data_IF_260783104690
#
_entry.id   IF_260783104690
#
_cell.length_a   1.000
_cell.length_b   1.000
_cell.length_c   1.000
_cell.angle_alpha   90.00
_cell.angle_beta   90.00
_cell.angle_gamma   90.00
#
_symmetry.space_group_name_H-M   'P 1'
#
loop_
_entity.id
_entity.type
_entity.pdbx_description
1 polymer ?
#
# COMPACT_ATOMS: atom_id res chain seq x y z
N UNK A 1 13.41 6.31 20.48
CA UNK A 1 11.73 6.07 21.09
C UNK A 1 11.33 5.14 21.32
N UNK A 2 10.62 4.56 22.30
CA UNK A 2 10.04 3.46 22.55
C UNK A 2 8.23 4.01 21.77
N UNK A 3 8.08 3.18 21.17
CA UNK A 3 6.49 3.53 20.27
C UNK A 3 5.60 2.48 20.95
N UNK A 4 5.93 1.88 22.00
CA UNK A 4 4.86 0.52 22.73
C UNK A 4 4.17 0.94 23.75
N UNK A 5 4.81 2.88 23.96
CA UNK A 5 3.96 3.26 24.94
C UNK A 5 3.28 4.56 24.36
N UNK A 6 3.14 4.48 23.02
CA UNK A 6 2.45 5.09 22.18
C UNK A 6 0.52 4.61 22.10
N UNK A 7 -0.35 5.59 21.99
CA UNK A 7 -1.55 5.48 21.92
C UNK A 7 -1.48 5.50 20.69
N UNK A 8 -2.55 4.67 19.15
CA UNK A 8 -2.81 5.18 18.02
C UNK A 8 -2.88 6.34 17.61
N UNK A 9 -3.29 7.18 18.14
CA UNK A 9 -3.72 8.44 17.97
C UNK A 9 -1.80 9.33 18.23
N UNK A 10 -1.51 9.00 19.42
CA UNK A 10 -0.13 9.92 19.25
C UNK A 10 0.85 9.09 18.13
N UNK A 11 0.45 7.57 17.56
CA UNK A 11 1.36 7.69 16.24
C UNK A 11 0.80 7.94 15.35
N UNK A 12 -0.32 8.15 14.67
CA UNK A 12 -0.60 8.95 13.61
C UNK A 12 -1.02 10.49 13.35
N UNK A 13 -0.55 10.78 14.66
CA UNK A 13 -0.02 12.37 15.22
C UNK A 13 1.42 12.90 14.84
N UNK A 14 1.78 11.87 14.91
CA UNK A 14 3.40 11.47 14.66
C UNK A 14 3.92 11.59 13.47
N UNK A 15 3.51 10.68 12.95
CA UNK A 15 2.88 10.19 11.19
C UNK A 15 2.65 11.61 10.39
N UNK A 16 1.74 12.22 10.62
CA UNK A 16 1.32 13.50 10.20
C UNK A 16 1.97 14.78 10.17
N UNK A 17 2.44 15.01 11.53
CA UNK A 17 3.84 15.72 12.11
C UNK A 17 4.73 15.06 11.11
N UNK A 18 5.30 14.89 10.64
CA UNK A 18 6.30 14.05 9.67
C UNK A 18 5.93 14.52 8.08
N UNK A 19 4.69 14.37 7.93
CA UNK A 19 3.86 14.39 6.77
C UNK A 19 3.79 15.91 6.71
N UNK A 20 3.64 16.60 7.08
CA UNK A 20 3.45 18.36 6.92
C UNK A 20 4.53 19.07 7.49
N UNK A 21 5.63 18.59 7.86
CA UNK A 21 6.66 19.18 7.74
C UNK A 21 8.12 18.33 6.65
N UNK A 22 7.41 17.97 6.08
CA UNK A 22 8.10 17.23 4.41
C UNK A 22 9.55 16.45 5.27
N UNK A 23 8.94 15.70 6.77
CA UNK A 23 10.50 14.79 7.14
C UNK A 23 10.25 13.81 7.57
N UNK A 24 9.93 12.95 5.79
CA UNK A 24 9.80 11.59 6.15
C UNK A 24 10.71 11.14 5.88
N UNK A 25 12.30 11.24 5.70
CA UNK A 25 13.32 10.83 5.46
C UNK A 25 14.27 10.72 7.05
N UNK A 26 13.33 10.97 7.87
CA UNK A 26 14.08 10.65 9.14
C UNK A 26 13.87 9.41 9.76
N UNK A 27 14.88 8.77 10.41
CA UNK A 27 14.79 7.26 10.32
C UNK A 27 13.76 6.46 11.15
N UNK A 28 12.86 7.34 12.09
CA UNK A 28 11.53 7.09 12.78
C UNK A 28 10.64 7.20 12.11
N UNK A 29 10.33 7.81 10.88
CA UNK A 29 9.46 8.14 10.05
C UNK A 29 8.58 6.89 9.25
N UNK A 30 9.78 5.63 9.24
CA UNK A 30 9.54 4.30 8.92
C UNK A 30 8.96 2.98 9.62
N UNK A 31 9.06 3.70 10.87
CA UNK A 31 9.05 2.93 11.98
C UNK A 31 7.95 3.01 12.39
N UNK A 32 7.37 4.36 12.42
CA UNK A 32 5.97 4.48 12.68
C UNK A 32 4.88 4.20 11.51
N UNK A 33 5.21 4.16 10.43
CA UNK A 33 4.65 3.41 9.53
C UNK A 33 4.35 1.57 9.70
N UNK A 34 4.92 1.15 10.07
CA UNK A 34 5.39 -0.27 10.57
C UNK A 34 5.00 -0.67 11.97
N UNK A 35 4.77 -0.04 12.49
CA UNK A 35 4.17 -0.19 14.33
C UNK A 35 2.28 0.64 13.64
N UNK A 36 2.29 1.58 12.79
CA UNK A 36 0.87 1.64 12.71
C UNK A 36 -0.24 0.76 11.95
N UNK A 37 0.85 -0.17 10.78
CA UNK A 37 0.35 -1.24 10.20
C UNK A 37 0.38 -2.59 10.90
N UNK A 38 1.32 -2.73 12.08
CA UNK A 38 1.46 -3.79 12.76
C UNK A 38 -0.11 -3.57 13.93
N UNK A 39 -0.13 -2.90 14.31
CA UNK A 39 -1.21 -2.34 15.66
C UNK A 39 -2.74 -2.70 14.64
N UNK A 40 -2.50 -2.09 12.96
CA UNK A 40 -3.84 -2.56 12.39
C UNK A 40 -3.89 -4.10 11.93
N UNK A 41 -3.00 -4.99 11.43
CA UNK A 41 -3.15 -5.78 11.74
C UNK A 41 -3.59 -7.05 12.88
N UNK A 42 -3.32 -6.36 13.61
CA UNK A 42 -4.07 -6.83 15.43
C UNK A 42 -5.71 -7.08 15.45
N UNK A 43 -6.00 -5.92 14.39
CA UNK A 43 -7.63 -5.83 14.93
C UNK A 43 -8.29 -5.91 13.36
N UNK A 44 -7.32 -6.02 12.20
CA UNK A 44 -7.77 -6.47 11.29
C UNK A 44 -8.40 -7.82 10.59
N UNK A 45 -8.98 -8.48 9.82
CA UNK A 45 -8.95 -9.63 9.36
C UNK A 45 -8.20 -10.10 7.63
N UNK A 46 -7.77 -8.85 7.42
CA UNK A 46 -6.68 -8.81 6.36
C UNK A 46 -5.32 -9.58 7.03
N UNK A 47 -4.30 -9.88 6.10
CA UNK A 47 -3.09 -9.87 6.14
C UNK A 47 -2.55 -9.56 5.70
N UNK A 48 -1.30 -8.50 6.32
CA UNK A 48 -0.51 -7.16 5.55
C UNK A 48 0.56 -8.36 4.82
N UNK A 49 1.10 -9.12 5.26
CA UNK A 49 2.27 -10.42 5.04
C UNK A 49 1.77 -10.81 3.49
N UNK A 50 0.83 -11.57 3.94
CA UNK A 50 0.35 -12.31 2.77
C UNK A 50 -0.15 -11.38 1.43
N UNK A 51 -0.45 -9.79 1.91
CA UNK A 51 -1.16 -9.18 0.67
C UNK A 51 0.33 -9.04 -0.03
N UNK A 52 1.32 -8.75 0.97
CA UNK A 52 2.89 -8.30 0.08
C UNK A 52 3.17 -9.14 -0.71
N UNK A 53 3.28 -10.64 -0.11
CA UNK A 53 3.63 -11.58 -0.58
C UNK A 53 2.95 -12.02 -1.93
N UNK A 54 1.82 -11.86 -1.83
CA UNK A 54 0.95 -12.12 -3.60
C UNK A 54 1.21 -10.81 -4.23
N UNK A 55 1.24 -9.94 -3.79
CA UNK A 55 2.03 -8.52 -4.59
C UNK A 55 3.07 -8.82 -5.22
N UNK A 56 4.24 -9.45 -4.85
CA UNK A 56 5.46 -9.61 -4.86
C UNK A 56 5.81 -10.56 -5.81
N UNK A 57 4.79 -11.70 -6.04
CA UNK A 57 4.68 -12.59 -6.86
C UNK A 57 3.92 -12.16 -7.72
N UNK A 58 2.98 -11.19 -7.73
CA UNK A 58 2.45 -10.98 -8.88
C UNK A 58 3.43 -9.81 -9.74
N UNK A 59 4.24 -8.91 -9.01
CA UNK A 59 5.22 -8.05 -9.57
C UNK A 59 6.23 -9.13 -10.10
N UNK A 60 6.76 -10.36 -10.12
CA UNK A 60 7.74 -11.28 -10.58
C UNK A 60 7.19 -11.59 -11.73
N UNK A 61 5.68 -12.11 -11.73
CA UNK A 61 4.98 -12.83 -12.68
C UNK A 61 4.33 -11.70 -13.91
N UNK A 62 4.82 -10.17 -13.79
CA UNK A 62 4.09 -9.26 -14.19
C UNK A 62 2.63 -9.61 -14.85
N UNK A 63 1.96 -9.67 -13.78
CA UNK A 63 0.40 -9.72 -13.75
C UNK A 63 -0.04 -8.87 -12.42
N UNK A 64 -1.16 -8.26 -12.98
CA UNK A 64 -2.30 -7.34 -12.20
C UNK A 64 -2.83 -8.10 -11.12
N UNK A 65 -2.90 -8.25 -10.16
CA UNK A 65 -3.74 -8.69 -9.09
C UNK A 65 -5.14 -7.75 -9.05
N UNK A 66 -6.17 -8.80 -8.23
CA UNK A 66 -7.50 -7.60 -7.72
C UNK A 66 -7.79 -7.57 -6.15
N UNK A 67 -8.33 -6.78 -6.00
CA UNK A 67 -9.11 -6.75 -4.48
C UNK A 67 -9.54 -8.21 -3.56
N UNK A 68 -10.39 -8.49 -4.66
CA UNK A 68 -10.39 -9.97 -3.87
C UNK A 68 -9.44 -11.04 -4.31
N UNK A 69 -8.40 -11.07 -4.86
CA UNK A 69 -7.30 -12.26 -4.75
C UNK A 69 -6.68 -11.79 -3.37
N UNK A 70 -6.35 -10.11 -2.82
CA UNK A 70 -5.78 -9.91 -1.71
C UNK A 70 -6.62 -10.51 -1.18
N UNK A 71 -7.82 -10.72 -0.80
CA UNK A 71 -9.11 -10.79 0.71
C UNK A 71 -9.07 -12.57 0.50
N UNK A 72 -8.74 -13.37 -0.75
CA UNK A 72 -8.56 -14.33 -0.63
C UNK A 72 -7.16 -15.28 -0.63
N UNK A 73 -6.07 -14.49 -0.50
CA UNK A 73 -4.58 -14.73 0.09
C UNK A 73 -4.59 -14.64 1.78
N UNK A 74 -5.59 -13.92 1.84
CA UNK A 74 -5.72 -13.62 3.44
C UNK A 74 -6.87 -14.74 4.02
N UNK A 75 -7.42 -15.42 3.28
CA UNK A 75 -8.31 -16.27 3.43
C UNK A 75 -9.59 -15.75 4.16
N UNK A 76 -9.74 -14.81 4.00
CA UNK A 76 -11.44 -13.81 4.43
C UNK A 76 -12.23 -13.59 2.89
N UNK A 77 -13.35 -14.04 2.89
CA UNK A 77 -14.25 -13.64 2.41
C UNK A 77 -14.63 -12.40 1.72
N UNK A 78 -14.85 -12.09 0.53
CA UNK A 78 -14.68 -10.48 0.22
C UNK A 78 -15.75 -9.58 0.51
N UNK A 79 -17.15 -10.57 1.01
CA UNK A 79 -18.16 -9.57 1.41
C UNK A 79 -17.43 -8.63 2.80
N UNK A 80 -16.63 -9.86 3.92
CA UNK A 80 -16.13 -8.88 4.71
C UNK A 80 -15.06 -8.10 4.82
N UNK A 81 -14.22 -8.54 3.72
CA UNK A 81 -12.89 -7.72 3.53
C UNK A 81 -12.88 -6.52 2.84
N UNK A 82 -14.38 -6.34 1.98
CA UNK A 82 -14.42 -5.11 0.93
C UNK A 82 -14.41 -4.09 1.84
N UNK A 83 -14.72 -4.39 3.28
CA UNK A 83 -14.98 -2.88 4.09
C UNK A 83 -13.79 -2.31 4.70
N UNK A 84 -12.81 -2.91 4.76
CA UNK A 84 -11.40 -3.03 5.05
C UNK A 84 -10.36 -2.61 4.60
N UNK A 85 -11.12 -3.19 2.73
CA UNK A 85 -9.88 -2.87 1.78
C UNK A 85 -9.64 -1.78 1.48
N UNK A 86 -10.92 -0.89 1.42
CA UNK A 86 -10.47 1.22 0.78
C UNK A 86 -10.88 1.61 1.42
N UNK A 87 -10.17 2.93 1.47
CA UNK A 87 -10.76 4.24 2.07
C UNK A 87 -8.81 4.36 2.71
N UNK A 88 -9.22 5.51 3.36
CA UNK A 88 -7.92 6.18 3.91
C UNK A 88 -7.90 5.31 5.58
N UNK A 89 -7.14 5.35 5.84
CA UNK A 89 -6.03 3.94 6.59
C UNK A 89 -7.22 2.57 6.17
N UNK A 90 -7.37 2.12 5.13
CA UNK A 90 -7.87 0.89 4.62
C UNK A 90 -6.47 0.29 4.20
N UNK A 91 -7.20 -1.31 4.53
CA UNK A 91 -5.88 -2.46 3.98
C UNK A 91 -4.58 -1.67 2.53
N UNK A 92 -5.27 -1.47 1.25
CA UNK A 92 -4.29 -1.22 0.46
C UNK A 92 -3.61 0.49 0.59
N UNK A 93 -4.23 1.46 1.33
CA UNK A 93 -3.26 2.35 1.94
C UNK A 93 -2.57 2.13 2.87
N UNK A 94 -2.28 1.84 3.96
CA UNK A 94 -1.46 0.64 4.89
C UNK A 94 -0.21 0.08 4.08
N UNK A 95 -0.71 -0.69 3.09
CA UNK A 95 0.11 -1.44 1.60
C UNK A 95 0.87 -0.17 1.17
N UNK A 96 0.84 0.95 1.01
CA UNK A 96 1.40 1.75 0.35
C UNK A 96 2.51 2.25 1.49
N UNK A 97 2.23 2.64 2.75
CA UNK A 97 2.94 2.72 4.20
C UNK A 97 4.17 1.56 4.03
N UNK A 98 3.76 -0.02 4.22
CA UNK A 98 4.82 -1.17 4.26
C UNK A 98 5.63 -1.15 3.26
N UNK A 99 5.09 -0.33 2.04
CA UNK A 99 5.94 -0.55 0.84
C UNK A 99 7.73 0.91 1.09
N UNK A 100 6.47 1.77 1.05
CA UNK A 100 7.46 2.92 1.71
C UNK A 100 8.54 2.20 2.64
N UNK A 101 7.71 2.11 3.99
CA UNK A 101 8.87 1.63 5.17
C UNK A 101 9.62 0.27 4.54
N UNK A 102 9.45 -0.36 3.69
CA UNK A 102 10.20 -1.73 3.34
C UNK A 102 11.55 -1.35 2.70
N UNK A 103 11.12 -0.48 1.36
CA UNK A 103 12.00 0.14 0.23
C UNK A 103 11.84 -0.75 -0.88
N UNK A 104 10.42 -1.24 -0.89
CA UNK A 104 9.73 -1.63 -1.66
C UNK A 104 9.03 -0.96 -3.06
N UNK A 105 8.52 -1.66 -4.32
CA UNK A 105 8.00 -0.36 -5.08
C UNK A 105 6.58 -0.50 -4.62
N UNK A 106 5.92 0.66 -5.07
CA UNK A 106 4.76 0.77 -4.52
C UNK A 106 3.72 -0.40 -5.21
N UNK A 107 3.64 -1.31 -4.49
CA UNK A 107 3.30 -2.91 -5.19
C UNK A 107 1.62 -2.89 -4.85
N UNK A 108 1.06 -1.71 -4.18
CA UNK A 108 -0.58 -1.47 -4.43
C UNK A 108 -0.96 -1.36 -5.95
N UNK A 109 0.09 -0.58 -7.07
CA UNK A 109 -0.20 -0.03 -8.26
C UNK A 109 -0.43 -1.18 -9.02
N UNK A 110 -0.23 -2.17 -8.45
CA UNK A 110 -0.64 -3.47 -9.62
C UNK A 110 -2.00 -4.37 -8.69
N UNK A 111 -2.60 -3.93 -7.96
CA UNK A 111 -3.81 -4.13 -7.38
C UNK A 111 -4.87 -3.51 -8.19
N UNK A 112 -5.61 -3.79 -8.87
CA UNK A 112 -6.50 -3.31 -9.72
C UNK A 112 -8.01 -3.83 -9.88
N UNK A 113 -9.02 -3.62 -9.83
CA UNK A 113 -10.78 -3.49 -9.88
C UNK A 113 -10.65 -4.63 -10.64
N UNK A 114 -11.15 -5.58 -10.26
CA UNK A 114 -11.45 -7.20 -11.32
C UNK A 114 -11.85 -7.19 -12.75
N UNK A 115 -12.71 -5.87 -13.33
CA UNK A 115 -12.41 -5.91 -14.57
C UNK A 115 -11.45 -5.18 -15.24
N UNK A 116 -10.68 -4.87 -14.78
CA UNK A 116 -9.53 -4.00 -15.55
C UNK A 116 -8.37 -5.38 -14.95
N UNK A 117 -7.98 -6.35 -14.80
CA UNK A 117 -6.76 -7.18 -14.37
C UNK A 117 -6.05 -7.28 -15.87
N UNK A 118 -6.66 -7.02 -17.31
CA UNK A 118 -6.02 -6.96 -18.14
C UNK A 118 -5.42 -5.46 -18.81
N UNK A 119 -5.96 -4.64 -18.35
CA UNK A 119 -5.77 -3.74 -18.85
C UNK A 119 -5.06 -3.12 -17.60
N UNK A 120 -4.72 -3.03 -16.50
CA UNK A 120 -4.14 -2.59 -15.41
C UNK A 120 -4.55 -1.33 -14.70
N UNK A 121 -5.44 -0.35 -15.48
CA UNK A 121 -6.25 0.48 -15.23
C UNK A 121 -6.40 0.74 -14.08
N UNK A 122 -6.81 1.57 -12.71
CA UNK A 122 -7.67 1.98 -11.53
C UNK A 122 -8.81 2.47 -11.87
N UNK A 123 -9.74 2.18 -11.75
CA UNK A 123 -10.82 3.00 -11.65
C UNK A 123 -11.09 4.85 -11.04
N UNK A 124 -11.56 5.81 -11.40
CA UNK A 124 -11.06 7.09 -11.03
C UNK A 124 -11.00 7.28 -9.11
N UNK A 125 -11.97 6.14 -8.98
CA UNK A 125 -11.92 6.54 -7.46
C UNK A 125 -10.87 5.48 -6.91
N UNK A 126 -10.94 4.36 -7.13
CA UNK A 126 -9.38 4.12 -6.82
C UNK A 126 -7.87 4.77 -7.02
N UNK A 127 -7.73 4.95 -8.62
CA UNK A 127 -7.08 6.02 -8.60
C UNK A 127 -6.78 7.46 -7.66
N UNK A 128 -8.21 7.80 -7.54
CA UNK A 128 -7.68 9.05 -6.27
C UNK A 128 -7.36 8.60 -5.18
N UNK A 129 -7.54 7.44 -4.61
CA UNK A 129 -6.81 6.94 -3.14
C UNK A 129 -5.64 6.50 -3.45
N UNK A 130 -5.33 6.03 -5.04
CA UNK A 130 -3.78 5.69 -4.78
C UNK A 130 -3.31 6.89 -4.95
N UNK A 131 -3.47 7.76 -5.75
CA UNK A 131 -2.58 9.11 -5.65
C UNK A 131 -2.25 9.85 -4.46
N UNK A 132 -3.58 10.17 -4.03
CA UNK A 132 -3.22 10.56 -2.49
C UNK A 132 -2.90 10.03 -1.72
N UNK A 133 -2.38 8.54 -1.44
CA UNK A 133 -1.60 7.72 -0.38
C UNK A 133 -0.35 8.08 -0.97
N UNK A 134 -0.22 8.21 -2.39
CA UNK A 134 1.34 8.78 -2.94
C UNK A 134 1.71 10.08 -3.01
N UNK A 135 1.08 10.93 -2.57
CA UNK A 135 1.55 12.32 -2.15
C UNK A 135 1.56 12.58 -0.94
N UNK A 136 0.79 11.79 0.20
CA UNK A 136 1.03 11.72 1.74
C UNK A 136 2.26 11.41 1.76
N UNK A 137 3.00 10.28 1.26
CA UNK A 137 4.25 9.67 1.15
C UNK A 137 5.52 10.70 0.77
N UNK A 138 5.10 11.33 -0.31
CA UNK A 138 5.91 12.83 -0.79
C UNK A 138 6.34 12.97 -2.14
N UNK A 139 5.29 12.05 -2.46
CA UNK A 139 5.71 12.27 -4.18
C UNK A 139 5.01 13.14 -4.88
N UNK A 140 5.72 14.02 -5.62
CA UNK A 140 4.83 14.74 -6.44
C UNK A 140 4.35 14.69 -7.90
N UNK A 141 3.82 15.21 -8.25
CA UNK A 141 3.08 14.30 -9.74
C UNK A 141 1.21 14.91 -9.95
N UNK A 142 1.56 15.40 -11.63
CA UNK A 142 0.49 16.26 -12.00
C UNK A 142 -0.66 15.17 -12.66
N UNK A 143 -0.32 14.62 -12.95
CA UNK A 143 -1.20 13.61 -13.62
C UNK A 143 -1.04 11.92 -12.67
N UNK A 144 -2.30 11.68 -12.25
CA UNK A 144 -2.60 10.63 -11.46
C UNK A 144 -2.52 9.57 -11.93
N UNK A 145 -3.12 9.21 -13.58
CA UNK A 145 -2.74 8.16 -14.75
C UNK A 145 -1.64 8.03 -14.88
N UNK A 146 -0.69 9.05 -15.28
CA UNK A 146 0.71 8.79 -15.85
C UNK A 146 1.63 8.68 -14.36
N UNK A 147 1.24 8.69 -13.00
CA UNK A 147 2.33 7.98 -11.78
C UNK A 147 1.54 6.87 -11.67
N UNK A 148 0.37 6.22 -11.51
CA UNK A 148 0.16 5.16 -11.73
C UNK A 148 0.86 4.33 -12.30
N UNK A 149 0.91 4.31 -13.71
CA UNK A 149 1.29 3.72 -14.83
C UNK A 149 2.91 3.12 -14.60
N UNK A 150 3.45 4.50 -14.32
CA UNK A 150 4.95 4.49 -13.87
C UNK A 150 5.61 3.67 -12.66
N UNK A 151 4.58 3.93 -11.51
CA UNK A 151 4.63 2.69 -10.67
C UNK A 151 4.63 1.48 -10.54
N UNK A 152 3.64 1.26 -11.93
CA UNK A 152 3.11 -0.94 -12.16
C UNK A 152 4.81 -0.58 -12.75
N UNK A 153 5.24 -0.05 -14.04
CA UNK A 153 6.44 -0.35 -14.70
C UNK A 153 7.64 -0.43 -13.51
N UNK A 154 7.74 0.76 -12.45
CA UNK A 154 8.62 0.12 -11.39
C UNK A 154 8.54 -0.98 -10.75
N UNK A 155 7.07 -1.32 -10.57
CA UNK A 155 7.08 -3.31 -9.64
C UNK A 155 7.66 -4.04 -10.72
N UNK A 156 7.00 -4.10 -12.32
CA UNK A 156 7.34 -4.93 -13.08
C UNK A 156 9.30 -5.15 -13.24
N UNK A 157 9.38 -4.24 -13.36
CA UNK A 157 11.24 -3.47 -13.71
C UNK A 157 12.15 -4.75 -11.94
N UNK A 158 11.32 -4.17 -10.64
CA UNK A 158 11.52 -5.03 -9.40
C UNK A 158 11.72 -6.30 -9.90
N UNK A 159 10.25 -6.50 -10.53
CA UNK A 159 9.81 -8.44 -10.52
C UNK A 159 10.90 -8.56 -11.63
N UNK A 160 11.41 -8.51 -12.25
CA UNK A 160 11.87 -9.08 -13.37
C UNK A 160 13.30 -9.22 -12.04
N UNK A 161 13.82 -8.12 -11.75
CA UNK A 161 15.30 -8.67 -11.03
C UNK A 161 15.22 -9.18 -10.35
N UNK A 162 14.09 -10.11 -9.56
CA UNK A 162 13.94 -11.23 -8.40
C UNK A 162 13.84 -12.08 -8.83
N UNK A 163 14.02 -12.35 -10.31
CA UNK A 163 14.04 -13.82 -10.82
C UNK A 163 15.78 -13.99 -11.18
N UNK A 164 16.51 -13.25 -11.49
CA UNK A 164 18.07 -12.97 -11.61
C UNK A 164 18.96 -13.35 -10.93
#
# INVERSE_FOLDING_TARGET
MDLSTKTDAQINALIKNHEDQNARDRPIYPLLLEERARRAQAKGRLDFNKSIGLLRDAAIKQTCTSYGQIAEASGVEWSVARHQMNGPNGHLDRLLDLCHSRGLPMLPAICVNKPNLLVGDLDPTALSGFANGARRLGYDFTDDRAFHRSCQEECWAWGREQKA
#
